data_IF_106639947369
#
_entry.id   IF_106639947369
#
_cell.length_a   1.000
_cell.length_b   1.000
_cell.length_c   1.000
_cell.angle_alpha   90.00
_cell.angle_beta   90.00
_cell.angle_gamma   90.00
#
_symmetry.space_group_name_H-M   'P 1'
#
loop_
_entity.id
_entity.type
_entity.pdbx_description
1 polymer ?
#
# COMPACT_ATOMS: atom_id res chain seq x y z
N UNK A 1 12.13 -77.42 60.03
CA UNK A 1 12.19 -79.01 60.44
C UNK A 1 10.83 -79.61 60.00
N UNK A 2 10.54 -80.10 59.07
CA UNK A 2 8.98 -80.43 58.80
C UNK A 2 8.68 -82.12 59.92
N UNK A 3 7.49 -81.80 59.97
CA UNK A 3 7.04 -82.46 61.30
C UNK A 3 6.38 -83.51 60.58
N UNK A 4 7.12 -84.79 61.30
CA UNK A 4 6.96 -86.06 60.99
C UNK A 4 5.42 -86.69 60.79
N UNK A 5 5.14 -86.43 59.83
CA UNK A 5 3.48 -87.10 59.70
C UNK A 5 3.57 -88.24 60.34
N UNK A 6 2.83 -88.83 61.32
CA UNK A 6 2.48 -90.49 62.00
C UNK A 6 1.28 -90.89 60.52
N UNK A 7 1.57 -91.53 59.60
CA UNK A 7 0.78 -92.14 59.28
C UNK A 7 -0.01 -93.04 59.81
N UNK A 8 -0.27 -93.01 61.43
CA UNK A 8 -1.05 -94.20 62.40
C UNK A 8 -2.30 -93.83 62.64
N UNK A 9 -3.32 -94.89 62.19
CA UNK A 9 -4.81 -94.76 62.64
C UNK A 9 -5.49 -95.59 61.51
N UNK A 10 -6.92 -96.06 62.45
CA UNK A 10 -7.72 -97.13 61.19
C UNK A 10 -7.69 -96.81 60.28
N UNK A 11 -8.07 -98.13 59.05
CA UNK A 11 -8.52 -97.42 57.78
C UNK A 11 -9.11 -96.07 57.34
N UNK A 12 -10.19 -95.91 58.27
CA UNK A 12 -11.38 -94.86 58.23
C UNK A 12 -11.19 -93.82 58.80
N UNK A 13 -9.68 -93.39 59.43
CA UNK A 13 -8.98 -91.82 59.46
C UNK A 13 -8.12 -91.82 58.43
N UNK A 14 -7.47 -92.37 57.98
CA UNK A 14 -6.17 -92.23 57.20
C UNK A 14 -7.23 -92.16 55.80
N UNK A 15 -8.52 -92.50 55.10
CA UNK A 15 -9.56 -92.18 54.18
C UNK A 15 -9.62 -91.26 54.50
N UNK A 16 -10.00 -90.25 55.56
CA UNK A 16 -10.70 -89.08 56.16
C UNK A 16 -9.32 -87.95 56.18
N UNK A 17 -8.40 -88.33 56.42
CA UNK A 17 -7.28 -87.78 55.79
C UNK A 17 -6.93 -87.25 54.74
N UNK A 18 -7.29 -88.63 53.79
CA UNK A 18 -7.03 -88.45 52.59
C UNK A 18 -8.53 -87.55 51.92
N UNK A 19 -9.20 -87.99 52.27
CA UNK A 19 -10.59 -87.21 51.62
C UNK A 19 -10.33 -85.75 52.27
N UNK A 20 -10.00 -85.29 53.49
CA UNK A 20 -9.62 -84.11 53.58
C UNK A 20 -8.56 -83.25 53.02
N UNK A 21 -7.27 -83.88 52.26
CA UNK A 21 -6.22 -83.44 51.50
C UNK A 21 -7.19 -83.18 50.06
N UNK A 22 -7.73 -83.98 49.66
CA UNK A 22 -8.45 -83.86 48.15
C UNK A 22 -9.71 -82.79 48.47
N UNK A 23 -9.78 -82.26 49.32
CA UNK A 23 -11.23 -81.26 49.37
C UNK A 23 -10.39 -79.98 49.26
N UNK A 24 -8.92 -79.81 50.24
CA UNK A 24 -8.29 -79.03 50.04
C UNK A 24 -7.94 -78.44 48.74
N UNK A 25 -7.40 -79.31 47.90
CA UNK A 25 -7.01 -79.31 46.67
C UNK A 25 -7.94 -78.44 45.48
N UNK A 26 -9.46 -79.53 45.89
CA UNK A 26 -10.30 -78.96 44.86
C UNK A 26 -11.16 -77.87 45.03
N UNK A 27 -11.07 -77.62 46.31
CA UNK A 27 -11.98 -76.83 46.93
C UNK A 27 -13.00 -76.76 47.23
N UNK A 28 -14.07 -78.39 47.05
CA UNK A 28 -15.11 -78.41 47.04
C UNK A 28 -15.36 -79.23 47.99
N UNK A 29 -17.04 -79.28 48.35
CA UNK A 29 -17.85 -80.12 49.73
C UNK A 29 -17.69 -81.18 49.30
N UNK A 30 -17.86 -82.02 48.63
CA UNK A 30 -17.15 -83.56 49.49
C UNK A 30 -15.88 -83.80 48.19
N UNK A 31 -15.24 -85.06 48.53
CA UNK A 31 -13.77 -85.02 47.89
C UNK A 31 -14.15 -85.87 46.55
N UNK A 32 -15.26 -85.86 45.93
CA UNK A 32 -15.71 -87.29 44.82
C UNK A 32 -16.11 -85.82 43.51
N UNK A 33 -16.30 -84.60 44.61
CA UNK A 33 -17.14 -83.87 43.15
C UNK A 33 -15.83 -83.22 42.29
N UNK A 34 -16.17 -82.96 41.35
CA UNK A 34 -15.16 -83.07 40.14
C UNK A 34 -14.09 -81.43 40.45
N UNK A 35 -13.36 -81.17 40.02
CA UNK A 35 -12.75 -79.63 40.66
C UNK A 35 -13.24 -78.48 39.44
N UNK A 36 -13.28 -77.36 39.39
CA UNK A 36 -13.87 -76.35 38.63
C UNK A 36 -12.92 -76.61 37.39
N UNK A 37 -11.96 -76.88 37.19
CA UNK A 37 -11.23 -76.95 35.91
C UNK A 37 -10.04 -77.87 36.07
N UNK A 38 -9.99 -79.08 34.97
CA UNK A 38 -9.09 -80.60 35.36
C UNK A 38 -7.69 -79.37 35.13
N UNK A 39 -6.61 -80.42 35.03
CA UNK A 39 -5.36 -79.95 35.09
C UNK A 39 -4.83 -79.61 33.91
N UNK A 40 -5.70 -80.16 32.58
CA UNK A 40 -5.26 -80.32 31.61
C UNK A 40 -6.12 -78.76 31.15
N UNK A 41 -7.75 -78.61 31.68
CA UNK A 41 -7.96 -77.59 31.23
C UNK A 41 -7.32 -76.36 31.62
N UNK A 42 -6.39 -76.33 33.22
CA UNK A 42 -5.55 -75.06 33.68
C UNK A 42 -4.11 -74.72 32.47
N UNK A 43 -4.07 -76.07 31.71
CA UNK A 43 -2.82 -76.15 31.16
C UNK A 43 -3.11 -75.19 29.59
N UNK A 44 -4.50 -75.68 29.42
CA UNK A 44 -4.86 -74.82 28.26
C UNK A 44 -5.28 -73.34 28.54
N UNK A 45 -5.94 -72.79 29.55
CA UNK A 45 -5.77 -71.72 29.92
C UNK A 45 -4.38 -71.03 30.25
N UNK A 46 -3.82 -71.10 30.80
CA UNK A 46 -2.20 -70.80 30.49
C UNK A 46 -1.49 -70.82 29.06
N UNK A 47 -1.61 -71.52 28.77
CA UNK A 47 -1.10 -71.65 27.07
C UNK A 47 -2.25 -70.47 26.02
N UNK A 48 -2.95 -70.49 26.55
CA UNK A 48 -4.03 -69.19 26.25
C UNK A 48 -3.81 -67.82 26.19
N UNK A 49 -3.24 -67.63 27.56
CA UNK A 49 -2.68 -66.06 28.38
C UNK A 49 -1.77 -66.04 27.74
N UNK A 50 -0.79 -67.03 28.18
CA UNK A 50 0.96 -66.80 27.70
C UNK A 50 0.94 -66.45 25.99
N UNK A 51 -0.16 -67.08 24.85
CA UNK A 51 0.29 -67.27 23.79
C UNK A 51 -0.87 -65.70 23.01
N UNK A 52 -1.08 -65.14 23.97
CA UNK A 52 -2.02 -64.03 24.09
C UNK A 52 -1.02 -62.60 23.58
N UNK A 53 -0.87 -61.85 22.38
CA UNK A 53 -0.19 -60.89 22.03
C UNK A 53 -0.89 -59.51 22.46
N UNK A 54 -2.16 -60.03 22.65
CA UNK A 54 -3.06 -58.72 22.96
C UNK A 54 -2.98 -57.85 24.71
N UNK A 55 -2.33 -58.76 25.19
CA UNK A 55 -2.54 -58.31 26.74
C UNK A 55 -1.53 -58.36 27.33
N UNK A 56 -0.43 -58.83 26.28
CA UNK A 56 1.22 -58.84 26.70
C UNK A 56 1.54 -57.68 25.95
N UNK A 57 3.37 -57.28 26.40
CA UNK A 57 3.61 -55.93 25.66
C UNK A 57 5.39 -56.80 25.53
N UNK A 58 6.15 -56.79 24.31
CA UNK A 58 6.80 -57.30 24.36
C UNK A 58 8.26 -55.94 24.51
N UNK A 59 9.58 -56.35 24.62
CA UNK A 59 10.81 -55.52 24.81
C UNK A 59 10.78 -54.22 23.73
N UNK A 60 10.37 -54.56 22.55
CA UNK A 60 10.32 -53.54 20.81
C UNK A 60 8.69 -53.23 21.36
N UNK A 61 7.77 -52.76 21.95
CA UNK A 61 6.55 -52.10 22.09
C UNK A 61 7.26 -51.16 23.43
N UNK A 62 8.07 -51.65 24.30
CA UNK A 62 8.36 -51.15 25.60
C UNK A 62 9.71 -50.03 24.93
N UNK A 63 10.54 -49.99 24.68
CA UNK A 63 11.61 -49.38 23.29
C UNK A 63 10.44 -48.45 22.34
N UNK A 64 9.72 -48.93 21.90
CA UNK A 64 9.02 -48.00 21.02
C UNK A 64 7.96 -46.87 21.68
N UNK A 65 7.40 -47.08 22.43
CA UNK A 65 6.98 -46.28 23.49
C UNK A 65 7.48 -45.49 24.46
N UNK A 66 9.22 -45.25 24.56
CA UNK A 66 9.89 -44.78 25.06
C UNK A 66 10.66 -43.98 23.55
N UNK A 67 10.61 -44.13 22.53
CA UNK A 67 10.90 -43.66 21.35
C UNK A 67 9.85 -42.73 20.78
N UNK A 68 8.69 -42.40 21.55
CA UNK A 68 7.48 -41.69 21.52
C UNK A 68 8.09 -40.44 21.63
N UNK A 69 8.51 -39.96 20.13
CA UNK A 69 9.87 -38.79 20.50
C UNK A 69 10.52 -38.65 21.81
N UNK A 70 11.61 -38.96 21.19
CA UNK A 70 12.94 -38.77 22.48
C UNK A 70 12.92 -37.06 23.12
N UNK A 71 13.04 -37.06 24.19
CA UNK A 71 13.13 -35.39 24.66
C UNK A 71 14.02 -34.31 23.44
N UNK A 72 15.01 -34.91 22.97
CA UNK A 72 15.96 -34.38 21.95
C UNK A 72 14.91 -34.59 20.64
N UNK A 73 13.96 -35.10 20.45
CA UNK A 73 13.40 -35.51 19.30
C UNK A 73 12.09 -33.96 19.07
N UNK A 74 11.58 -33.97 20.58
CA UNK A 74 10.74 -33.07 20.43
C UNK A 74 11.47 -31.62 21.05
N UNK A 75 12.30 -31.80 21.71
CA UNK A 75 13.65 -30.40 21.43
C UNK A 75 14.08 -30.14 20.44
N UNK A 76 14.36 -30.79 19.35
CA UNK A 76 14.22 -30.59 17.83
C UNK A 76 13.18 -29.78 17.47
N UNK A 77 12.04 -30.34 17.05
CA UNK A 77 10.56 -29.79 16.24
C UNK A 77 10.10 -29.06 17.63
N UNK A 78 10.63 -28.99 18.54
CA UNK A 78 10.32 -27.20 19.67
C UNK A 78 11.25 -26.45 18.60
N UNK A 79 12.75 -26.91 18.88
CA UNK A 79 13.90 -25.68 18.72
C UNK A 79 13.21 -25.36 16.82
N UNK A 80 13.06 -25.99 15.95
CA UNK A 80 12.99 -25.80 14.28
C UNK A 80 11.65 -24.68 14.59
N UNK A 81 10.32 -25.14 15.53
CA UNK A 81 9.41 -24.00 16.01
C UNK A 81 9.91 -22.50 16.53
N UNK A 82 10.75 -22.74 17.74
CA UNK A 82 11.83 -21.58 18.19
C UNK A 82 11.88 -20.81 17.08
N UNK A 83 11.73 -20.70 16.10
CA UNK A 83 11.70 -19.25 15.01
C UNK A 83 10.71 -18.65 15.21
N UNK A 84 10.74 -18.51 17.25
CA UNK A 84 9.85 -17.64 18.08
C UNK A 84 10.69 -16.18 17.87
N UNK A 85 9.76 -15.19 17.17
CA UNK A 85 10.35 -14.08 16.74
C UNK A 85 10.86 -13.58 17.78
N UNK A 86 12.07 -13.34 18.71
CA UNK A 86 12.53 -12.67 20.06
C UNK A 86 12.66 -11.26 19.98
N UNK A 87 11.87 -10.43 20.19
CA UNK A 87 12.26 -8.93 19.82
C UNK A 87 13.45 -8.51 20.63
N UNK A 88 14.69 -7.83 20.35
CA UNK A 88 15.26 -7.25 21.05
C UNK A 88 15.25 -6.05 21.08
N UNK A 89 15.86 -4.82 22.04
CA UNK A 89 15.76 -3.47 21.74
C UNK A 89 16.94 -3.20 21.04
N UNK A 90 15.75 -1.93 20.60
CA UNK A 90 16.60 -1.30 19.27
C UNK A 90 17.96 -0.85 19.33
N UNK A 91 18.64 -1.33 18.62
CA UNK A 91 20.03 -0.68 18.39
C UNK A 91 20.47 1.01 17.38
N UNK A 92 21.37 1.62 17.89
CA UNK A 92 21.39 3.07 17.26
C UNK A 92 21.86 2.44 16.00
N UNK A 93 22.93 1.47 15.65
CA UNK A 93 23.75 1.37 14.13
C UNK A 93 23.62 0.18 13.87
N UNK A 94 24.08 -0.37 13.04
CA UNK A 94 23.90 -1.64 12.15
C UNK A 94 25.34 -2.46 12.80
N UNK A 95 26.21 -1.68 13.19
CA UNK A 95 27.39 -1.73 13.91
C UNK A 95 26.80 -1.99 15.15
N UNK A 96 26.51 -1.34 15.93
CA UNK A 96 25.93 -1.69 16.96
C UNK A 96 25.43 -2.72 17.53
N UNK A 97 24.83 -3.78 16.73
CA UNK A 97 24.44 -4.66 16.70
C UNK A 97 25.30 -5.89 17.27
N UNK A 98 26.59 -5.75 16.61
CA UNK A 98 27.35 -6.61 16.90
C UNK A 98 28.00 -6.78 18.64
N UNK A 99 28.15 -5.39 19.00
CA UNK A 99 28.69 -5.19 20.27
C UNK A 99 27.27 -5.51 21.14
N UNK A 100 26.07 -5.18 21.21
CA UNK A 100 25.05 -4.83 22.02
C UNK A 100 24.91 -6.89 22.24
N UNK A 101 24.68 -7.48 20.89
CA UNK A 101 24.14 -8.48 21.15
C UNK A 101 25.30 -9.49 20.28
N UNK A 102 26.75 -9.50 20.76
CA UNK A 102 27.47 -10.28 20.69
C UNK A 102 27.39 -12.05 20.02
N UNK A 103 26.73 -12.74 20.68
CA UNK A 103 26.23 -14.17 20.94
C UNK A 103 24.95 -14.28 20.25
N UNK A 104 24.49 -13.83 18.98
CA UNK A 104 22.81 -13.56 18.71
C UNK A 104 22.63 -15.84 18.33
N UNK A 105 21.34 -15.39 18.28
CA UNK A 105 20.54 -16.41 18.59
C UNK A 105 19.66 -16.47 17.27
N UNK A 106 19.77 -18.06 16.86
CA UNK A 106 18.27 -17.59 15.18
C UNK A 106 17.00 -17.37 16.00
N UNK A 107 16.43 -16.41 14.92
CA UNK A 107 15.06 -15.27 15.22
C UNK A 107 14.89 -14.07 16.65
N UNK A 108 16.29 -13.82 16.61
CA UNK A 108 16.51 -12.73 17.49
C UNK A 108 15.75 -11.93 16.24
N UNK A 109 15.27 -10.61 16.71
CA UNK A 109 14.82 -9.74 15.53
C UNK A 109 15.27 -8.37 16.62
N UNK A 110 15.77 -7.27 15.93
CA UNK A 110 16.33 -6.40 16.10
C UNK A 110 16.10 -5.05 15.27
N UNK A 111 15.62 -4.02 15.70
CA UNK A 111 15.53 -2.63 14.74
C UNK A 111 16.69 -2.09 15.21
N UNK A 112 16.86 -1.37 13.90
CA UNK A 112 17.78 -0.55 13.61
C UNK A 112 18.00 0.85 13.39
N UNK A 113 17.98 2.25 14.28
CA UNK A 113 17.82 3.53 14.31
C UNK A 113 18.30 4.04 12.57
N UNK A 114 19.49 4.02 12.81
CA UNK A 114 20.02 4.55 11.56
C UNK A 114 19.67 4.42 10.09
N UNK A 115 19.33 2.56 9.87
CA UNK A 115 19.23 1.86 8.64
C UNK A 115 17.42 2.30 8.69
N UNK A 116 16.60 2.52 9.79
CA UNK A 116 15.65 2.07 9.70
C UNK A 116 15.07 0.52 9.06
N UNK A 117 15.75 -0.49 9.74
CA UNK A 117 15.80 -1.33 8.80
C UNK A 117 15.10 -2.78 10.27
N UNK A 118 14.35 -4.03 10.03
CA UNK A 118 14.41 -4.75 10.85
C UNK A 118 15.20 -5.58 10.44
N UNK A 119 16.05 -6.54 11.08
CA UNK A 119 17.12 -7.32 11.01
C UNK A 119 16.83 -8.40 12.12
N UNK A 120 16.64 -9.71 11.07
CA UNK A 120 16.45 -11.31 11.81
C UNK A 120 17.99 -11.59 11.89
N UNK A 121 18.23 -12.60 12.80
CA UNK A 121 19.59 -13.55 12.98
C UNK A 121 18.82 -14.65 12.31
N UNK A 122 19.44 -14.90 11.23
CA UNK A 122 19.88 -16.39 10.49
C UNK A 122 19.79 -17.60 10.97
N UNK A 123 20.79 -17.79 12.41
CA UNK A 123 21.94 -17.96 12.92
C UNK A 123 23.19 -17.96 12.36
N UNK A 124 23.48 -17.56 11.10
CA UNK A 124 24.92 -17.22 10.85
C UNK A 124 25.11 -15.52 10.58
N UNK A 125 24.13 -14.62 10.48
CA UNK A 125 24.08 -13.60 10.39
C UNK A 125 22.59 -12.68 10.32
N UNK A 126 23.13 -11.26 10.86
CA UNK A 126 21.78 -10.66 10.76
C UNK A 126 21.35 -9.88 9.27
N UNK A 127 19.98 -10.38 8.81
CA UNK A 127 19.41 -10.80 7.67
C UNK A 127 18.63 -9.33 8.25
N UNK A 128 18.37 -8.48 6.94
CA UNK A 128 17.30 -7.37 6.94
C UNK A 128 15.89 -8.14 6.51
N UNK A 129 14.83 -8.41 7.14
CA UNK A 129 13.63 -8.65 6.75
C UNK A 129 12.55 -7.24 6.48
N UNK A 130 12.87 -6.27 6.58
CA UNK A 130 11.97 -5.19 6.38
C UNK A 130 12.20 -3.58 6.82
N UNK A 131 11.91 -2.98 5.54
CA UNK A 131 12.58 -1.48 5.82
C UNK A 131 11.29 -1.00 6.91
N UNK A 132 11.55 -0.41 7.98
CA UNK A 132 10.65 0.05 9.24
C UNK A 132 10.41 1.56 8.62
N UNK A 133 11.35 2.44 7.58
CA UNK A 133 10.56 3.54 6.94
C UNK A 133 11.70 2.84 5.71
N UNK A 134 10.40 3.72 4.53
CA UNK A 134 10.80 3.84 3.49
C UNK A 134 11.56 5.30 3.44
N UNK A 135 12.89 5.00 2.81
CA UNK A 135 14.21 5.86 2.89
C UNK A 135 13.93 6.82 2.31
N UNK A 136 14.19 7.95 2.71
CA UNK A 136 13.71 9.63 1.62
C UNK A 136 14.20 9.20 0.57
N UNK A 137 13.78 9.85 -0.77
CA UNK A 137 14.35 9.77 -2.10
C UNK A 137 15.26 10.52 -2.45
N UNK A 138 16.36 10.28 -2.85
CA UNK A 138 17.65 10.66 -3.30
C UNK A 138 17.60 10.82 -4.76
N UNK A 139 18.48 11.39 -5.52
CA UNK A 139 19.02 11.58 -6.76
C UNK A 139 19.42 9.95 -7.17
N UNK A 140 19.75 9.49 -6.43
CA UNK A 140 20.18 7.75 -6.81
C UNK A 140 19.63 6.46 -6.17
N UNK A 141 18.57 6.68 -5.11
CA UNK A 141 17.85 5.66 -4.57
C UNK A 141 16.00 6.24 -4.55
N UNK A 142 15.63 5.54 -4.83
CA UNK A 142 13.97 5.46 -4.49
C UNK A 142 13.58 5.36 -3.43
N UNK A 143 12.36 6.17 -2.70
CA UNK A 143 11.92 6.37 -1.81
C UNK A 143 10.97 6.44 -1.54
N UNK A 144 10.14 7.46 -0.94
CA UNK A 144 8.75 7.58 -0.60
C UNK A 144 8.05 8.15 -2.03
N UNK A 145 9.25 8.70 -3.23
CA UNK A 145 8.58 8.72 -4.28
C UNK A 145 10.25 8.49 -5.19
N UNK A 146 9.84 7.84 -7.02
CA UNK A 146 10.92 8.10 -7.50
C UNK A 146 12.08 8.61 -7.57
N UNK A 147 13.48 8.22 -7.68
CA UNK A 147 14.54 8.65 -7.89
C UNK A 147 14.65 10.25 -9.00
N UNK A 148 13.76 9.44 -10.40
CA UNK A 148 13.81 9.94 -10.92
C UNK A 148 12.30 11.23 -11.38
N UNK A 149 11.87 10.94 -10.33
CA UNK A 149 11.10 12.14 -10.11
C UNK A 149 11.83 13.34 -8.99
N UNK A 150 12.57 13.12 -8.08
CA UNK A 150 12.94 13.52 -6.90
C UNK A 150 13.90 14.49 -7.66
N UNK A 151 15.23 13.75 -8.69
CA UNK A 151 16.14 14.30 -9.60
C UNK A 151 15.46 15.42 -10.20
N UNK A 152 14.26 15.41 -11.03
CA UNK A 152 13.39 16.77 -11.67
C UNK A 152 13.24 17.46 -11.06
N UNK A 153 12.42 17.18 -9.33
CA UNK A 153 12.07 18.39 -8.42
C UNK A 153 13.41 19.46 -7.99
N UNK A 154 14.50 18.15 -7.95
CA UNK A 154 16.08 19.06 -7.42
C UNK A 154 16.70 20.01 -8.31
N UNK A 155 16.42 20.27 -9.66
CA UNK A 155 16.58 21.03 -10.84
C UNK A 155 15.55 22.31 -10.39
N UNK A 156 14.22 21.80 -10.21
CA UNK A 156 13.49 23.54 -9.60
C UNK A 156 14.12 24.02 -8.42
N UNK A 157 15.06 25.68 -9.07
CA UNK A 157 15.45 26.72 -8.10
C UNK A 157 14.31 26.83 -6.81
N UNK A 158 14.76 27.21 -6.02
CA UNK A 158 13.64 28.09 -4.75
C UNK A 158 13.09 28.93 -5.08
N UNK A 159 11.81 29.19 -4.36
CA UNK A 159 10.68 29.78 -5.24
C UNK A 159 10.96 29.92 -6.51
N UNK A 160 11.08 28.93 -7.63
CA UNK A 160 10.57 28.93 -8.72
C UNK A 160 9.33 28.83 -9.29
N UNK A 161 8.09 29.05 -8.36
CA UNK A 161 6.75 29.49 -8.35
C UNK A 161 6.31 30.51 -8.06
N UNK A 162 7.24 31.23 -7.37
CA UNK A 162 7.14 32.53 -6.12
C UNK A 162 6.84 33.36 -7.76
N UNK A 163 5.90 33.39 -8.72
CA UNK A 163 5.60 34.58 -9.59
C UNK A 163 5.09 35.58 -9.03
N UNK A 164 5.60 37.01 -8.98
CA UNK A 164 4.53 38.49 -8.94
C UNK A 164 4.59 38.83 -10.11
N UNK A 165 3.69 39.10 -10.69
CA UNK A 165 2.73 39.65 -11.27
C UNK A 165 3.00 41.42 -11.29
N UNK A 166 3.66 41.92 -12.46
CA UNK A 166 3.90 43.15 -12.05
C UNK A 166 2.52 44.25 -12.14
N UNK A 167 2.65 45.62 -11.81
CA UNK A 167 1.56 46.11 -11.66
C UNK A 167 1.23 46.63 -12.83
N UNK A 168 2.34 46.98 -13.66
CA UNK A 168 2.24 47.16 -15.50
C UNK A 168 2.83 46.68 -16.22
N UNK A 169 2.48 46.33 -17.65
CA UNK A 169 3.63 45.88 -18.34
C UNK A 169 4.07 46.94 -19.32
N UNK A 170 5.18 46.86 -20.28
CA UNK A 170 5.54 47.65 -21.41
C UNK A 170 4.61 47.34 -22.35
N UNK A 171 4.21 47.85 -22.98
CA UNK A 171 3.66 48.53 -24.74
C UNK A 171 4.11 47.09 -25.11
N UNK A 172 5.68 47.09 -25.47
CA UNK A 172 6.41 46.38 -26.48
C UNK A 172 6.31 44.76 -25.71
N UNK A 173 5.48 44.60 -24.75
CA UNK A 173 5.59 43.15 -24.72
C UNK A 173 3.86 42.58 -25.09
N UNK A 174 3.73 43.11 -26.27
CA UNK A 174 2.58 43.21 -26.73
C UNK A 174 2.57 42.98 -28.24
N UNK A 175 2.83 41.80 -28.25
CA UNK A 175 2.14 41.25 -30.11
C UNK A 175 1.39 41.76 -30.69
N UNK A 176 1.30 42.99 -31.59
CA UNK A 176 0.39 43.08 -32.25
C UNK A 176 -0.65 41.59 -33.31
N UNK A 177 -1.86 41.63 -32.78
CA UNK A 177 -2.82 40.92 -34.43
C UNK A 177 -3.51 41.41 -34.02
N UNK A 178 -4.03 41.01 -35.54
CA UNK A 178 -5.28 41.68 -35.94
C UNK A 178 -6.95 41.11 -35.52
N UNK A 179 -6.32 39.94 -34.52
CA UNK A 179 -7.59 39.35 -34.13
C UNK A 179 -7.56 39.42 -32.06
N UNK A 180 -6.32 40.60 -31.56
CA UNK A 180 -5.94 40.65 -30.50
C UNK A 180 -6.24 42.63 -30.04
N UNK A 181 -5.92 43.56 -31.37
CA UNK A 181 -6.35 44.28 -30.72
C UNK A 181 -7.55 44.79 -30.52
N UNK A 182 -8.11 45.87 -29.96
CA UNK A 182 -9.29 47.12 -29.89
C UNK A 182 -9.71 47.43 -30.64
N UNK A 183 -8.88 47.52 -31.75
CA UNK A 183 -9.20 48.45 -33.22
C UNK A 183 -8.80 47.32 -34.45
N UNK A 184 -9.51 47.90 -35.48
CA UNK A 184 -9.21 47.26 -36.34
C UNK A 184 -8.26 48.01 -37.28
N UNK A 185 -7.07 47.89 -38.15
CA UNK A 185 -6.63 48.35 -39.22
C UNK A 185 -7.68 49.25 -40.51
N UNK A 186 -9.15 48.40 -40.30
CA UNK A 186 -9.90 49.92 -41.17
C UNK A 186 -10.83 50.44 -40.39
N UNK A 187 -11.07 50.33 -39.31
CA UNK A 187 -11.42 51.42 -38.20
C UNK A 187 -10.55 52.64 -38.48
N UNK A 188 -9.47 52.02 -37.96
CA UNK A 188 -7.77 53.35 -38.08
C UNK A 188 -7.98 54.31 -39.83
N UNK A 189 -8.01 53.27 -40.37
CA UNK A 189 -8.05 53.96 -41.66
C UNK A 189 -9.78 54.84 -42.11
N UNK A 190 -10.61 54.56 -41.37
CA UNK A 190 -11.64 55.50 -41.50
C UNK A 190 -11.42 56.37 -40.61
N UNK A 191 -10.67 56.55 -39.74
CA UNK A 191 -10.75 57.50 -38.45
C UNK A 191 -10.13 58.76 -39.46
N UNK A 192 -8.42 58.16 -39.70
CA UNK A 192 -7.34 59.00 -40.45
C UNK A 192 -8.09 59.10 -41.76
N UNK A 193 -9.02 59.03 -42.69
CA UNK A 193 -9.58 59.54 -43.57
C UNK A 193 -10.61 60.49 -43.72
N UNK A 194 -11.17 61.01 -42.18
CA UNK A 194 -12.36 62.08 -41.85
C UNK A 194 -11.11 63.51 -42.08
N UNK A 195 -11.67 64.34 -42.40
CA UNK A 195 -11.44 65.64 -42.81
C UNK A 195 -10.81 66.42 -41.49
N UNK A 196 -10.04 67.61 -41.53
CA UNK A 196 -9.74 67.71 -40.05
C UNK A 196 -10.91 68.66 -40.04
N UNK A 197 -10.60 68.68 -38.25
CA UNK A 197 -11.89 69.61 -38.01
C UNK A 197 -11.39 71.47 -38.44
N UNK A 198 -10.22 71.80 -38.20
CA UNK A 198 -10.02 72.94 -38.64
C UNK A 198 -9.32 73.30 -40.15
N UNK A 199 -10.26 74.20 -40.53
CA UNK A 199 -9.10 74.37 -42.05
C UNK A 199 -9.57 73.49 -43.06
N UNK A 200 -10.52 72.49 -42.73
CA UNK A 200 -10.08 71.28 -44.07
C UNK A 200 -10.12 72.23 -45.09
N UNK A 201 -9.55 71.18 -46.14
CA UNK A 201 -9.37 71.18 -47.80
C UNK A 201 -10.35 70.20 -47.92
N UNK A 202 -11.74 71.17 -48.48
CA UNK A 202 -12.85 69.68 -48.93
C UNK A 202 -12.01 69.85 -50.91
N UNK A 203 -12.55 68.25 -50.94
CA UNK A 203 -12.25 68.00 -52.18
C UNK A 203 -13.29 67.31 -53.12
N UNK A 204 -13.36 67.33 -53.87
CA UNK A 204 -14.45 66.13 -54.78
C UNK A 204 -15.82 67.47 -54.66
N UNK A 205 -17.36 66.81 -54.66
CA UNK A 205 -18.28 67.56 -54.74
C UNK A 205 -18.89 67.75 -53.20
N UNK A 206 -18.19 68.13 -52.58
CA UNK A 206 -18.77 68.61 -50.74
C UNK A 206 -20.63 68.86 -51.06
N UNK A 207 -21.06 68.17 -50.38
CA UNK A 207 -23.00 68.41 -50.02
C UNK A 207 -23.01 69.23 -48.46
N UNK A 208 -24.10 70.30 -48.73
CA UNK A 208 -23.92 70.77 -47.64
C UNK A 208 -25.55 70.85 -47.56
N UNK A 209 -26.76 71.10 -46.51
CA UNK A 209 -27.74 71.78 -46.83
C UNK A 209 -28.01 72.97 -47.30
N UNK A 210 -28.36 73.29 -47.86
CA UNK A 210 -29.27 74.11 -48.99
C UNK A 210 -29.62 75.85 -47.76
N UNK A 211 -29.11 76.67 -47.40
CA UNK A 211 -29.28 77.77 -47.05
C UNK A 211 -31.27 78.19 -47.46
N UNK A 212 -31.89 79.05 -46.02
CA UNK A 212 -33.01 80.18 -47.14
C UNK A 212 -32.56 81.17 -47.65
N UNK A 213 -33.78 82.01 -48.84
CA UNK A 213 -33.00 83.31 -49.25
C UNK A 213 -32.20 84.48 -48.48
N UNK A 214 -33.21 84.41 -47.19
CA UNK A 214 -32.79 85.16 -46.49
C UNK A 214 -31.55 85.17 -45.30
N UNK A 215 -30.98 83.92 -45.26
CA UNK A 215 -29.71 83.47 -44.58
C UNK A 215 -28.47 84.50 -45.13
N UNK A 216 -28.24 85.16 -43.79
CA UNK A 216 -26.75 86.06 -43.90
C UNK A 216 -25.65 84.92 -43.10
N UNK A 217 -25.97 84.07 -42.63
CA UNK A 217 -24.38 83.61 -41.78
C UNK A 217 -23.42 83.00 -42.55
N UNK A 218 -22.42 82.68 -41.32
CA UNK A 218 -21.22 82.21 -41.82
C UNK A 218 -21.36 80.67 -42.34
N UNK A 219 -22.45 80.39 -42.86
CA UNK A 219 -22.69 79.16 -43.48
C UNK A 219 -22.02 78.53 -44.56
N UNK A 220 -21.82 77.39 -45.17
CA UNK A 220 -21.50 77.17 -46.44
C UNK A 220 -22.29 77.48 -47.43
N UNK A 221 -22.24 78.15 -48.20
CA UNK A 221 -22.97 78.65 -49.79
C UNK A 221 -23.22 77.39 -50.43
N UNK A 222 -24.42 76.65 -50.87
CA UNK A 222 -24.41 75.56 -52.20
C UNK A 222 -24.69 76.50 -52.99
N UNK A 223 -24.37 75.52 -54.32
CA UNK A 223 -25.37 76.06 -55.56
C UNK A 223 -26.23 76.47 -56.08
N UNK A 224 -27.42 75.44 -54.64
CA UNK A 224 -28.72 75.71 -55.11
C UNK A 224 -28.99 77.04 -54.90
N UNK A 225 -28.36 77.58 -53.40
CA UNK A 225 -28.89 78.61 -52.55
C UNK A 225 -28.08 80.03 -53.87
N UNK A 226 -27.06 79.73 -54.30
CA UNK A 226 -26.60 80.82 -54.99
C UNK A 226 -27.62 81.02 -56.57
N UNK A 227 -27.66 79.92 -56.96
CA UNK A 227 -28.88 79.88 -58.33
C UNK A 227 -30.49 80.49 -57.58
N UNK A 228 -31.18 80.36 -56.20
CA UNK A 228 -31.72 80.73 -55.82
C UNK A 228 -32.24 82.15 -55.67
N UNK A 229 -30.83 82.85 -55.11
CA UNK A 229 -31.15 84.23 -55.24
C UNK A 229 -31.36 85.12 -56.79
N UNK A 230 -31.08 84.08 -57.98
CA UNK A 230 -31.53 84.91 -59.01
C UNK A 230 -30.49 85.49 -59.54
N UNK A 231 -29.29 85.44 -59.36
CA UNK A 231 -28.15 86.16 -60.27
C UNK A 231 -28.23 85.37 -61.37
N UNK A 232 -28.66 86.24 -62.37
CA UNK A 232 -28.86 86.31 -63.56
C UNK A 232 -27.24 86.46 -64.52
N UNK A 233 -26.46 85.41 -65.02
CA UNK A 233 -25.12 85.55 -65.84
C UNK A 233 -25.19 86.59 -66.40
N UNK A 234 -23.62 87.83 -66.29
CA UNK A 234 -23.64 88.41 -67.47
C UNK A 234 -23.79 88.60 -68.74
N UNK A 235 -23.94 87.84 -69.58
CA UNK A 235 -24.12 87.13 -70.20
C UNK A 235 -26.17 87.49 -71.09
N UNK A 236 -26.62 88.04 -70.14
CA UNK A 236 -28.40 87.98 -69.95
C UNK A 236 -28.08 89.78 -71.00
N UNK A 237 -28.25 89.73 -71.88
CA UNK A 237 -28.15 91.30 -72.48
C UNK A 237 -28.78 92.27 -71.55
N UNK A 238 -28.44 93.37 -70.74
CA UNK A 238 -28.97 94.49 -70.07
C UNK A 238 -29.22 95.09 -71.44
N UNK A 239 -30.32 95.22 -71.81
CA UNK A 239 -31.27 96.23 -72.94
C UNK A 239 -31.18 97.54 -72.53
N UNK A 240 -30.13 98.31 -73.31
CA UNK A 240 -29.48 99.55 -73.21
C UNK A 240 -30.67 100.80 -73.41
N UNK A 241 -31.04 100.64 -71.83
CA UNK A 241 -31.81 102.50 -71.95
C UNK A 241 -31.34 103.38 -72.37
N UNK A 242 -31.11 103.85 -73.30
CA UNK A 242 -30.40 105.16 -73.37
C UNK A 242 -30.79 106.36 -71.98
N UNK A 243 -30.22 106.70 -71.72
CA UNK A 243 -30.02 107.65 -70.46
C UNK A 243 -30.20 109.31 -71.82
#
# INVERSE_FOLDING_TARGET
MAATVSNTGTLTQLFSFLAKIIKAITGKANWYDAPVKTLEGLNTDISNHTGNNTVHVTTGDKTNWADKYTKNEVDNKFSTLETNIDWKESVDTYAGIATTYPNPQDGWTVNVKDTDYTYRYSGTEWVAISANAIPKATGSVDGLMAKEDKSKLDTVAANANNYTHPASHVATMITQSATHRFVSDTEKTTWNGKADINSPTFTGAPAAPTPGSDDNSTRLATTAYVRSLGYIPASGAIDGGTF
#
